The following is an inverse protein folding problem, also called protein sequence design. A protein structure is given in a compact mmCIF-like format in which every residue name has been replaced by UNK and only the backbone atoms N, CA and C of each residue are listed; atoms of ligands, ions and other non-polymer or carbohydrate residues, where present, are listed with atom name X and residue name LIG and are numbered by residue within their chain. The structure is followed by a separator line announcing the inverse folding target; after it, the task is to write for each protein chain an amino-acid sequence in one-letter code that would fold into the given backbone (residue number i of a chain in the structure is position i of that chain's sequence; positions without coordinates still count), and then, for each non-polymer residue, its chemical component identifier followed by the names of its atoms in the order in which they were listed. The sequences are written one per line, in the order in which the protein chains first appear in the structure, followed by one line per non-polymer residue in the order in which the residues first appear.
data_IF_691247054047
#
_entry.id   IF_691247054047
#
_cell.length_a   1.000
_cell.length_b   1.000
_cell.length_c   1.000
_cell.angle_alpha   90.00
_cell.angle_beta   90.00
_cell.angle_gamma   90.00
#
_symmetry.space_group_name_H-M   'P 1'
#
loop_
_entity.id
_entity.type
_entity.pdbx_description
1 polymer ?
#
# COMPACT_ATOMS: atom_id res chain seq x y z
N UNK A 1 5.56 -3.76 -28.35
CA UNK A 1 5.54 -2.32 -28.00
C UNK A 1 5.28 -1.95 -26.41
N UNK A 2 5.75 -1.60 -25.70
CA UNK A 2 5.79 -1.70 -23.75
C UNK A 2 4.65 -1.13 -23.55
N UNK A 3 3.82 -2.00 -22.81
CA UNK A 3 3.04 -1.73 -22.06
C UNK A 3 3.52 -1.39 -20.37
N UNK A 4 2.79 0.02 -20.26
CA UNK A 4 3.02 0.56 -18.81
C UNK A 4 2.14 0.86 -17.97
N UNK A 5 2.35 -0.40 -17.08
CA UNK A 5 1.13 -0.24 -16.14
C UNK A 5 1.76 1.09 -14.61
N UNK A 6 0.62 1.37 -14.48
CA UNK A 6 0.77 2.56 -13.28
C UNK A 6 -0.09 1.84 -11.91
N UNK A 7 0.31 1.46 -10.82
CA UNK A 7 -0.18 1.94 -9.75
C UNK A 7 -0.31 3.06 -8.84
N UNK A 8 -1.11 3.91 -8.74
CA UNK A 8 -0.97 4.95 -7.67
C UNK A 8 -1.68 4.65 -6.54
N UNK A 9 -0.88 4.87 -5.54
CA UNK A 9 -0.64 5.07 -3.89
C UNK A 9 -1.17 6.47 -3.21
N UNK A 10 -1.95 6.99 -2.59
CA UNK A 10 -2.16 8.27 -2.22
C UNK A 10 -2.38 7.76 -0.55
N UNK A 11 -1.47 8.25 0.06
CA UNK A 11 -1.54 8.73 1.75
C UNK A 11 -1.94 9.60 2.48
N UNK A 12 -3.19 9.93 2.67
CA UNK A 12 -3.63 11.16 3.07
C UNK A 12 -3.33 11.05 4.98
N UNK A 13 -1.99 11.96 5.08
CA UNK A 13 -1.85 12.38 6.47
C UNK A 13 -2.75 13.48 7.43
N UNK A 14 -2.79 13.31 8.92
CA UNK A 14 -3.13 13.87 9.71
C UNK A 14 -2.46 15.34 10.18
N UNK A 15 -2.67 16.49 10.56
CA UNK A 15 -2.28 17.31 11.37
C UNK A 15 -0.65 16.86 11.73
N UNK A 16 -0.42 15.83 12.30
CA UNK A 16 1.05 15.38 13.40
C UNK A 16 1.41 13.94 11.86
N UNK A 17 1.06 14.22 10.60
CA UNK A 17 1.92 13.59 9.48
C UNK A 17 1.36 12.11 9.42
N UNK A 18 0.62 11.59 10.47
CA UNK A 18 0.50 10.17 10.58
C UNK A 18 -0.69 9.95 9.37
N UNK A 19 -0.06 8.56 8.85
CA UNK A 19 -1.62 8.03 7.84
C UNK A 19 -2.69 7.94 8.34
N UNK A 20 -3.95 8.39 7.80
CA UNK A 20 -4.97 8.48 8.62
C UNK A 20 -5.71 7.78 7.33
N UNK A 21 -5.47 7.80 5.97
CA UNK A 21 -6.26 7.09 5.07
C UNK A 21 -5.39 6.80 3.76
N UNK A 22 -5.55 5.20 3.10
CA UNK A 22 -4.80 5.04 2.29
C UNK A 22 -5.62 5.19 1.13
N UNK A 23 -5.24 5.41 -0.11
CA UNK A 23 -5.74 4.57 -1.59
C UNK A 23 -5.50 4.53 -2.62
N UNK A 24 -5.68 3.44 -3.03
CA UNK A 24 -5.25 3.01 -4.41
C UNK A 24 -6.12 2.69 -5.74
N UNK A 25 -5.07 2.93 -6.73
CA UNK A 25 -5.76 2.45 -8.19
C UNK A 25 -4.96 1.73 -9.22
N UNK A 26 -5.26 0.80 -9.61
CA UNK A 26 -4.71 0.13 -10.72
C UNK A 26 -5.63 -0.20 -11.82
N UNK A 27 -5.69 0.39 -12.90
CA UNK A 27 -6.71 0.17 -13.91
C UNK A 27 -6.35 -1.33 -14.53
N UNK A 28 -5.24 -1.46 -15.23
CA UNK A 28 -4.73 -2.87 -15.27
C UNK A 28 -4.93 -3.49 -15.16
N UNK A 29 -5.04 -3.40 -13.32
CA UNK A 29 -5.60 -4.76 -12.79
C UNK A 29 -6.37 -5.20 -11.93
N UNK A 30 -7.25 -4.60 -13.46
CA UNK A 30 -8.84 -4.51 -12.13
C UNK A 30 -9.52 -3.17 -11.75
N UNK A 31 -8.60 -1.90 -10.91
CA UNK A 31 -9.04 -1.25 -9.83
C UNK A 31 -9.29 0.07 -10.64
N UNK A 32 -10.10 0.26 -11.14
CA UNK A 32 -10.12 1.55 -12.62
C UNK A 32 -10.29 2.85 -11.68
N UNK A 33 -10.63 2.98 -10.29
CA UNK A 33 -11.45 3.85 -9.71
C UNK A 33 -10.11 4.15 -8.05
N UNK A 34 -9.91 4.94 -7.89
CA UNK A 34 -9.80 5.20 -6.34
C UNK A 34 -10.07 4.28 -5.40
N UNK A 35 -10.03 3.53 -4.66
CA UNK A 35 -10.54 2.77 -4.07
C UNK A 35 -9.91 2.69 -2.36
N UNK A 36 -10.47 2.71 -1.64
CA UNK A 36 -10.14 3.12 -0.16
C UNK A 36 -9.40 1.47 0.24
N UNK A 37 -8.52 1.72 0.84
CA UNK A 37 -7.92 0.59 1.56
C UNK A 37 -7.61 1.40 3.17
N UNK A 38 -7.42 0.07 4.15
CA UNK A 38 -7.18 -0.33 5.36
C UNK A 38 -5.53 -0.14 5.58
N UNK A 39 -4.74 -1.54 4.37
CA UNK A 39 -3.59 -1.31 4.73
C UNK A 39 -2.74 -1.28 3.39
N UNK A 40 -1.66 -1.47 3.12
CA UNK A 40 -0.76 -2.03 1.73
C UNK A 40 0.84 -2.24 2.14
N UNK A 41 1.09 -3.30 1.51
CA UNK A 41 1.91 -3.76 1.83
C UNK A 41 2.94 -3.70 0.17
N UNK A 42 4.00 -3.25 0.45
CA UNK A 42 4.85 -2.75 -1.00
C UNK A 42 6.44 -3.78 -0.34
N UNK A 43 6.93 -4.50 -1.11
CA UNK A 43 8.28 -5.41 -1.40
C UNK A 43 8.63 -4.41 -2.28
N UNK A 44 9.96 -4.39 -2.83
CA UNK A 44 10.80 -3.94 -3.53
C UNK A 44 12.17 -4.72 -3.85
N UNK A 45 12.69 -5.45 -4.73
CA UNK A 45 13.88 -5.80 -4.66
C UNK A 45 14.50 -4.82 -5.44
N UNK A 46 15.75 -3.88 -4.83
CA UNK A 46 16.52 -2.81 -5.34
C UNK A 46 17.59 -3.58 -6.17
N UNK A 47 17.67 -3.35 -7.28
CA UNK A 47 18.89 -3.94 -8.11
C UNK A 47 19.96 -3.22 -7.81
N UNK A 48 20.32 -2.13 -7.41
CA UNK A 48 21.69 -1.27 -7.46
C UNK A 48 22.40 -1.86 -5.73
N UNK A 49 21.23 -1.94 -4.90
CA UNK A 49 21.76 -2.14 -3.30
C UNK A 49 21.83 -3.59 -2.99
N UNK A 50 21.40 -4.58 -4.25
CA UNK A 50 20.98 -5.72 -3.73
C UNK A 50 20.23 -5.92 -2.95
N UNK A 51 18.88 -5.06 -2.12
CA UNK A 51 18.34 -5.50 -0.79
C UNK A 51 16.76 -5.44 -1.09
N UNK A 52 16.33 -6.22 0.19
CA UNK A 52 14.75 -5.70 -0.32
C UNK A 52 13.93 -4.82 0.37
N UNK A 53 13.53 -4.04 -0.06
CA UNK A 53 12.82 -2.89 0.59
C UNK A 53 11.54 -3.29 1.00
N UNK A 54 10.67 -2.80 2.06
CA UNK A 54 9.00 -2.96 2.40
C UNK A 54 8.86 -1.87 2.85
N UNK A 55 8.28 -1.30 2.15
CA UNK A 55 7.12 -0.53 2.90
C UNK A 55 5.76 -0.87 3.38
N UNK A 56 5.67 -0.80 4.83
CA UNK A 56 4.19 -1.24 5.30
C UNK A 56 3.58 0.12 5.81
N UNK A 57 2.50 0.12 5.55
CA UNK A 57 1.58 1.45 5.48
C UNK A 57 0.31 0.92 6.16
N UNK A 58 -0.25 1.46 7.26
CA UNK A 58 -1.19 0.71 7.98
C UNK A 58 -2.20 2.45 8.45
N UNK A 59 -3.59 2.22 8.15
CA UNK A 59 -3.97 3.54 9.26
C UNK A 59 -4.19 3.61 10.54
N UNK A 60 -4.45 4.61 11.44
CA UNK A 60 -5.24 4.39 12.61
C UNK A 60 -6.38 3.78 12.87
N UNK A 61 -7.16 3.40 12.11
CA UNK A 61 -8.31 2.77 11.95
C UNK A 61 -8.06 1.46 12.14
N UNK A 62 -6.84 0.58 11.34
CA UNK A 62 -7.16 -0.46 11.73
C UNK A 62 -7.21 -1.02 13.38
N UNK A 63 -7.82 -2.02 13.51
CA UNK A 63 -8.10 -2.62 14.65
C UNK A 63 -6.69 -3.83 14.84
N UNK A 64 -6.31 -3.98 16.34
CA UNK A 64 -5.23 -4.84 15.99
C UNK A 64 -5.35 -6.20 15.81
N UNK A 65 -6.82 -6.73 15.95
CA UNK A 65 -7.34 -7.81 15.21
C UNK A 65 -7.40 -8.18 13.67
N UNK A 66 -7.54 -6.87 13.02
CA UNK A 66 -7.13 -6.73 11.32
C UNK A 66 -5.59 -6.90 11.31
N UNK A 67 -4.88 -6.65 12.26
CA UNK A 67 -3.93 -6.67 12.35
C UNK A 67 -2.67 -7.97 12.20
N UNK A 68 -3.54 -8.47 13.42
CA UNK A 68 -3.05 -9.68 13.24
C UNK A 68 -3.26 -10.59 12.20
N UNK A 69 -4.73 -10.61 11.75
CA UNK A 69 -5.14 -11.25 10.68
C UNK A 69 -4.31 -11.08 8.54
N UNK A 70 -4.16 -9.77 8.65
CA UNK A 70 -3.26 -9.07 8.13
C UNK A 70 -1.23 -10.06 8.20
N UNK A 71 -1.17 -9.99 9.11
CA UNK A 71 0.75 -10.39 9.50
C UNK A 71 0.67 -11.69 9.20
N UNK A 72 0.01 -12.48 9.88
CA UNK A 72 -0.25 -14.06 10.35
C UNK A 72 -0.60 -14.92 9.08
N UNK A 73 -1.66 -14.71 7.87
CA UNK A 73 -2.18 -15.26 6.82
C UNK A 73 -1.44 -14.76 5.32
N UNK A 74 -0.16 -15.24 5.18
CA UNK A 74 0.12 -14.57 3.98
C UNK A 74 -0.21 -15.45 2.80
#
# INVERSE_FOLDING_TARGET
MSNTSTIHLDVQLDENKVPEKIFWQAAEGGVSKPTEAKAFMLSIWDLNENAALRIDLWTKKMMVDEMDDFFFRP
#
